data_IF_990009517822
#
_entry.id   IF_990009517822
#
_cell.length_a   1.000
_cell.length_b   1.000
_cell.length_c   1.000
_cell.angle_alpha   90.00
_cell.angle_beta   90.00
_cell.angle_gamma   90.00
#
_symmetry.space_group_name_H-M   'P 1'
#
loop_
_entity.id
_entity.type
_entity.pdbx_description
1 polymer ?
#
# COMPACT_ATOMS: atom_id res chain seq x y z
N UNK A 1 -24.65 -1.33 30.84
CA UNK A 1 -26.07 -2.34 31.00
C UNK A 1 -26.37 -3.01 29.82
N UNK A 2 -27.45 -3.43 29.72
CA UNK A 2 -27.76 -4.02 28.21
C UNK A 2 -29.71 -3.09 28.30
N UNK A 3 -29.57 -2.23 27.21
CA UNK A 3 -30.68 -1.03 26.92
C UNK A 3 -31.14 -1.98 26.22
N UNK A 4 -30.90 -2.58 24.97
CA UNK A 4 -31.61 -3.30 23.43
C UNK A 4 -31.97 -4.79 24.20
N UNK A 5 -33.16 -4.95 23.72
CA UNK A 5 -33.59 -6.68 23.73
C UNK A 5 -32.79 -7.53 22.92
N UNK A 6 -32.31 -7.19 22.08
CA UNK A 6 -31.29 -7.68 21.36
C UNK A 6 -29.65 -8.17 21.69
N UNK A 7 -29.23 -7.38 22.75
CA UNK A 7 -28.09 -7.38 23.00
C UNK A 7 -27.44 -8.67 23.81
N UNK A 8 -28.25 -9.20 24.19
CA UNK A 8 -27.97 -10.59 24.77
C UNK A 8 -27.40 -11.27 23.97
N UNK A 9 -27.82 -11.26 23.11
CA UNK A 9 -27.91 -12.58 21.51
C UNK A 9 -26.90 -11.97 20.69
N UNK A 10 -26.59 -10.88 20.75
CA UNK A 10 -25.88 -10.39 19.49
C UNK A 10 -24.13 -9.87 20.10
N UNK A 11 -24.42 -9.50 21.72
CA UNK A 11 -22.58 -9.73 21.90
C UNK A 11 -21.73 -10.98 21.91
N UNK A 12 -22.55 -11.92 22.30
CA UNK A 12 -21.33 -12.80 22.05
C UNK A 12 -21.12 -13.22 20.87
N UNK A 13 -22.27 -13.53 20.06
CA UNK A 13 -21.81 -13.83 17.80
C UNK A 13 -20.84 -12.52 18.14
N UNK A 14 -20.94 -10.96 17.89
CA UNK A 14 -19.87 -10.04 17.84
C UNK A 14 -18.57 -11.00 18.55
N UNK A 15 -18.21 -11.10 19.65
CA UNK A 15 -17.24 -11.77 20.60
C UNK A 15 -16.50 -12.98 20.05
N UNK A 16 -17.41 -13.87 19.37
CA UNK A 16 -16.92 -14.87 18.72
C UNK A 16 -16.34 -14.75 17.27
N UNK A 17 -17.18 -14.16 16.23
CA UNK A 17 -16.94 -13.56 15.05
C UNK A 17 -15.28 -13.57 15.21
N UNK A 18 -15.41 -12.16 16.02
CA UNK A 18 -13.78 -11.13 16.18
C UNK A 18 -13.25 -12.15 16.27
N UNK A 19 -13.04 -13.40 17.16
CA UNK A 19 -12.18 -13.69 17.64
C UNK A 19 -12.00 -15.54 16.74
N UNK A 20 -12.32 -15.52 16.03
CA UNK A 20 -12.74 -16.49 14.77
C UNK A 20 -12.02 -15.69 14.16
N UNK A 21 -11.77 -14.52 13.78
CA UNK A 21 -11.49 -13.41 12.67
C UNK A 21 -9.73 -13.41 13.33
N UNK A 22 -9.70 -13.52 14.65
CA UNK A 22 -8.47 -13.05 15.28
C UNK A 22 -7.35 -14.40 14.61
N UNK A 23 -7.74 -15.95 14.76
CA UNK A 23 -7.24 -16.96 14.52
C UNK A 23 -7.02 -17.35 13.28
N UNK A 24 -8.37 -16.93 12.31
CA UNK A 24 -7.98 -16.93 10.66
C UNK A 24 -6.75 -15.73 10.44
N UNK A 25 -6.64 -14.57 11.17
CA UNK A 25 -5.79 -13.44 10.39
C UNK A 25 -4.23 -14.24 9.67
N UNK A 26 -3.95 -14.97 10.71
CA UNK A 26 -2.69 -15.79 9.57
C UNK A 26 -2.54 -16.32 8.59
N UNK A 27 -3.43 -16.91 8.15
CA UNK A 27 -4.01 -17.33 6.65
C UNK A 27 -5.07 -16.20 5.77
N UNK A 28 -5.54 -15.59 6.17
CA UNK A 28 -5.76 -14.30 5.93
C UNK A 28 -4.93 -13.34 5.23
N UNK A 29 -3.61 -13.07 6.38
CA UNK A 29 -2.85 -12.04 5.34
C UNK A 29 -1.73 -13.33 4.53
N UNK A 30 -1.66 -14.55 4.61
CA UNK A 30 -0.96 -15.26 3.90
C UNK A 30 -1.77 -15.37 2.07
N UNK A 31 -2.92 -15.05 2.14
CA UNK A 31 -4.12 -15.03 1.26
C UNK A 31 -3.41 -13.96 0.30
N UNK A 32 -3.85 -12.82 1.38
CA UNK A 32 -3.47 -11.18 0.87
C UNK A 32 -2.25 -10.63 0.27
N UNK A 33 -1.16 -11.68 0.80
CA UNK A 33 0.17 -11.65 -0.01
C UNK A 33 0.03 -12.87 -0.75
N UNK A 34 0.03 -13.60 -0.97
CA UNK A 34 -0.47 -14.59 -2.24
C UNK A 34 -0.95 -14.29 -3.38
N UNK A 35 -1.72 -13.11 -3.46
CA UNK A 35 -2.48 -12.20 -4.21
C UNK A 35 -1.00 -11.21 -4.77
N UNK A 36 -0.53 -10.97 -3.68
CA UNK A 36 0.68 -9.05 -3.85
C UNK A 36 1.56 -9.81 -5.08
N UNK A 37 2.01 -11.20 -4.25
CA UNK A 37 3.61 -12.24 -4.34
C UNK A 37 3.61 -12.46 -6.37
N UNK A 38 2.59 -12.57 -7.13
CA UNK A 38 2.72 -12.27 -8.46
C UNK A 38 3.21 -10.96 -9.06
N UNK A 39 2.91 -9.46 -8.39
CA UNK A 39 3.44 -8.16 -8.74
C UNK A 39 4.48 -8.03 -8.16
N UNK A 40 5.32 -9.12 -7.57
CA UNK A 40 6.80 -8.59 -7.13
C UNK A 40 7.69 -9.49 -7.90
N UNK A 41 8.59 -9.02 -8.36
CA UNK A 41 9.87 -9.61 -9.46
C UNK A 41 9.94 -11.04 -8.92
N UNK A 42 10.16 -12.14 -9.55
CA UNK A 42 10.00 -13.29 -9.76
C UNK A 42 11.36 -14.06 -8.44
N UNK A 43 12.28 -12.67 -8.55
CA UNK A 43 13.40 -13.36 -7.99
C UNK A 43 13.69 -12.85 -6.56
N UNK A 44 12.44 -12.17 -5.85
CA UNK A 44 12.74 -11.35 -4.35
C UNK A 44 11.67 -12.14 -3.73
N UNK A 45 10.90 -13.33 -3.64
CA UNK A 45 10.26 -14.46 -3.07
C UNK A 45 10.22 -14.22 -1.64
N UNK A 46 11.66 -14.11 -1.36
CA UNK A 46 12.16 -14.91 0.10
C UNK A 46 11.81 -13.66 1.13
N UNK A 47 11.41 -12.40 0.53
CA UNK A 47 11.20 -11.63 1.44
C UNK A 47 9.51 -11.66 2.10
N UNK A 48 9.13 -12.52 1.51
CA UNK A 48 7.32 -12.51 1.58
C UNK A 48 6.71 -13.16 3.00
N UNK A 49 7.93 -14.20 3.62
CA UNK A 49 6.95 -15.38 4.53
C UNK A 49 7.51 -13.82 6.16
N UNK A 50 8.75 -13.30 5.97
CA UNK A 50 8.80 -12.53 7.23
C UNK A 50 7.78 -11.34 7.01
N UNK A 51 7.20 -10.99 5.57
CA UNK A 51 6.54 -9.96 5.78
C UNK A 51 5.53 -10.47 6.46
N UNK A 52 4.50 -11.00 5.96
CA UNK A 52 3.09 -11.79 6.38
C UNK A 52 2.82 -12.15 7.98
N UNK A 53 4.57 -13.00 8.28
CA UNK A 53 5.07 -12.48 10.18
C UNK A 53 4.71 -11.33 10.41
N UNK A 54 5.30 -10.85 10.10
CA UNK A 54 5.48 -9.21 10.54
C UNK A 54 4.19 -8.50 10.54
N UNK A 55 3.39 -8.83 9.41
CA UNK A 55 1.75 -8.29 9.75
C UNK A 55 0.86 -8.79 10.48
N UNK A 56 0.78 -10.09 10.94
CA UNK A 56 0.03 -10.85 11.99
C UNK A 56 0.60 -9.93 13.34
N UNK A 57 2.03 -9.74 13.19
CA UNK A 57 2.46 -9.36 14.73
C UNK A 57 1.82 -8.36 14.82
N UNK A 58 2.16 -7.27 13.43
CA UNK A 58 1.53 -5.98 13.83
C UNK A 58 0.25 -5.91 13.90
N UNK A 59 -0.63 -6.13 13.39
CA UNK A 59 -1.56 -6.08 13.67
C UNK A 59 -2.16 -6.51 15.10
N UNK A 60 -1.69 -7.41 15.69
CA UNK A 60 -2.08 -7.98 16.94
C UNK A 60 -1.54 -6.91 17.99
N UNK A 61 -0.47 -6.47 17.98
CA UNK A 61 0.40 -5.23 18.56
C UNK A 61 -0.43 -4.00 18.16
N UNK A 62 -1.01 -3.72 17.33
CA UNK A 62 -1.77 -2.73 17.27
C UNK A 62 -3.18 -3.11 17.98
N UNK A 63 -4.33 -3.96 18.03
CA UNK A 63 -5.18 -4.21 18.88
C UNK A 63 -4.35 -4.47 20.18
N UNK A 64 -3.38 -4.74 20.71
CA UNK A 64 -2.60 -4.42 22.33
C UNK A 64 -2.27 -2.72 22.74
N UNK A 65 -1.57 -2.02 21.31
CA UNK A 65 -1.71 -0.91 21.51
C UNK A 65 -3.32 0.12 21.42
N UNK A 66 -4.62 -0.50 21.17
CA UNK A 66 -5.85 0.10 21.37
C UNK A 66 -6.57 -0.17 22.53
N UNK A 67 -6.39 -1.35 23.21
CA UNK A 67 -6.42 -1.89 24.22
C UNK A 67 -5.98 -1.49 25.64
N UNK A 68 -4.64 -1.53 25.43
CA UNK A 68 -3.62 -0.89 26.24
C UNK A 68 -3.40 0.73 26.91
N UNK A 69 -3.65 1.48 25.47
CA UNK A 69 -2.96 2.89 25.32
C UNK A 69 -4.52 3.83 24.63
N UNK A 70 -5.11 3.34 23.72
CA UNK A 70 -5.91 4.14 23.92
C UNK A 70 -7.54 4.24 24.07
N UNK A 71 -7.53 2.86 24.88
CA UNK A 71 -9.21 2.87 25.92
C UNK A 71 -8.93 3.40 26.89
N UNK A 72 -7.60 3.22 27.94
CA UNK A 72 -7.57 4.37 29.17
C UNK A 72 -7.76 5.94 28.50
N UNK A 73 -6.49 6.02 27.72
CA UNK A 73 -7.19 7.79 26.86
C UNK A 73 -8.61 8.41 26.86
N UNK A 74 -9.21 7.67 25.80
CA UNK A 74 -10.85 7.78 25.18
C UNK A 74 -11.30 7.70 26.62
N UNK A 75 -11.26 6.48 27.59
CA UNK A 75 -12.69 6.10 28.48
C UNK A 75 -11.87 7.37 29.98
N UNK A 76 -11.07 8.07 29.95
CA UNK A 76 -10.48 8.46 30.79
C UNK A 76 -11.14 9.98 30.45
N UNK A 77 -11.03 10.33 29.64
CA UNK A 77 -11.96 11.60 28.73
C UNK A 77 -12.98 11.84 28.93
N UNK A 78 -13.87 11.11 28.61
CA UNK A 78 -14.95 10.58 28.58
C UNK A 78 -15.83 10.47 30.44
N UNK A 79 -15.17 10.12 31.07
CA UNK A 79 -15.11 9.76 32.39
C UNK A 79 -15.06 11.47 33.23
N UNK A 80 -13.70 12.02 32.79
CA UNK A 80 -13.43 13.14 33.02
C UNK A 80 -14.35 14.17 33.07
N UNK A 81 -14.88 14.53 31.67
CA UNK A 81 -15.79 15.26 31.35
C UNK A 81 -17.10 15.28 31.98
N UNK A 82 -17.38 14.10 32.78
CA UNK A 82 -18.91 14.14 33.23
C UNK A 82 -19.05 14.50 34.62
N UNK A 83 -20.54 15.25 34.44
CA UNK A 83 -20.43 16.83 35.71
C UNK A 83 -20.77 15.62 36.78
N UNK A 84 -19.86 16.16 37.63
CA UNK A 84 -20.16 15.70 39.31
C UNK A 84 -21.67 15.27 39.84
N UNK A 85 -21.86 13.79 39.85
CA UNK A 85 -23.12 13.39 40.23
C UNK A 85 -23.63 12.66 39.35
N UNK A 86 -23.05 12.65 37.92
CA UNK A 86 -23.75 11.62 36.65
C UNK A 86 -22.33 10.31 36.64
N UNK A 87 -23.34 9.39 37.02
CA UNK A 87 -22.97 8.05 36.46
C UNK A 87 -22.90 7.58 35.54
N UNK A 88 -21.58 7.66 34.73
CA UNK A 88 -21.62 7.02 33.44
C UNK A 88 -21.75 5.69 33.35
N UNK A 89 -23.13 5.22 32.98
CA UNK A 89 -23.61 4.12 32.84
C UNK A 89 -23.88 3.86 31.11
N UNK A 90 -22.58 2.81 30.45
CA UNK A 90 -22.68 2.99 29.31
C UNK A 90 -23.17 1.61 28.81
N UNK A 91 -24.22 1.29 28.33
CA UNK A 91 -24.42 0.06 27.39
C UNK A 91 -23.22 -0.55 26.66
N UNK A 92 -23.44 -2.02 27.16
CA UNK A 92 -22.99 -3.18 26.45
C UNK A 92 -22.31 -3.38 25.14
N UNK A 93 -23.85 -3.03 24.65
CA UNK A 93 -23.75 -3.30 23.05
C UNK A 93 -22.60 -2.26 22.30
N UNK A 94 -22.87 -0.91 22.94
CA UNK A 94 -22.70 0.20 22.11
C UNK A 94 -21.08 0.25 22.60
N UNK A 95 -20.53 0.13 23.78
CA UNK A 95 -19.35 0.04 24.09
C UNK A 95 -18.52 -1.39 23.33
N UNK A 96 -19.09 -2.52 23.00
CA UNK A 96 -18.27 -3.66 22.70
C UNK A 96 -17.99 -3.05 20.68
N UNK A 97 -19.38 -2.33 20.16
CA UNK A 97 -19.55 -1.96 19.34
C UNK A 97 -18.02 -0.81 18.88
N UNK A 98 -17.86 0.26 19.68
CA UNK A 98 -16.93 0.70 20.00
C UNK A 98 -15.74 -0.12 19.94
N UNK A 99 -15.30 -0.95 20.42
CA UNK A 99 -14.27 -1.63 21.10
C UNK A 99 -13.79 -2.39 20.14
N UNK A 100 -14.61 -2.80 18.89
CA UNK A 100 -14.42 -3.69 17.82
C UNK A 100 -14.40 -2.80 16.95
N UNK A 101 -14.61 -1.71 16.48
CA UNK A 101 -14.18 -0.97 15.30
C UNK A 101 -13.00 -0.35 15.70
N UNK A 102 -12.73 -0.43 17.34
CA UNK A 102 -11.43 0.32 17.66
C UNK A 102 -9.98 -1.03 17.09
N UNK A 103 -10.62 -1.90 17.27
CA UNK A 103 -9.59 -3.18 17.38
C UNK A 103 -9.08 -3.70 16.18
N UNK A 104 -10.34 -3.17 15.02
CA UNK A 104 -10.11 -3.44 13.84
C UNK A 104 -9.62 -2.17 12.78
N UNK A 105 -9.67 -0.89 13.46
CA UNK A 105 -8.84 0.40 12.75
C UNK A 105 -7.80 0.62 13.16
N UNK A 106 -7.44 0.28 14.65
CA UNK A 106 -5.96 0.14 14.98
C UNK A 106 -5.42 -1.14 14.39
N UNK A 107 -5.81 -2.24 14.48
CA UNK A 107 -5.14 -3.12 14.01
C UNK A 107 -4.82 -3.04 12.33
N UNK A 108 -5.54 -2.65 11.40
CA UNK A 108 -5.60 -1.88 10.13
C UNK A 108 -4.29 -0.73 9.77
N UNK A 109 -4.56 -0.07 11.10
CA UNK A 109 -3.48 1.14 10.98
C UNK A 109 -2.10 0.99 11.42
N UNK A 110 -2.11 -0.37 12.10
CA UNK A 110 -0.52 -0.72 12.40
C UNK A 110 0.29 -1.69 11.28
N UNK A 111 -0.73 -2.13 10.07
CA UNK A 111 -0.28 -2.69 8.66
C UNK A 111 0.22 -1.39 7.91
N UNK A 112 0.46 -0.08 7.95
CA UNK A 112 0.35 1.19 7.29
C UNK A 112 1.87 0.91 7.25
N UNK A 113 2.67 0.54 7.84
CA UNK A 113 4.50 -0.01 7.81
C UNK A 113 4.60 -0.94 6.68
N UNK A 114 3.86 -2.25 6.76
CA UNK A 114 3.95 -2.92 5.52
C UNK A 114 3.65 -2.70 4.61
N UNK A 115 2.71 -2.07 4.78
CA UNK A 115 1.80 -1.49 3.27
C UNK A 115 3.29 -0.68 2.46
N UNK A 116 3.63 0.19 3.05
CA UNK A 116 4.93 0.94 3.02
C UNK A 116 5.53 0.51 2.19
N UNK A 117 6.34 -0.32 2.96
CA UNK A 117 7.27 -1.55 2.73
C UNK A 117 7.11 -1.88 1.37
N UNK A 118 5.88 -2.71 1.08
CA UNK A 118 4.99 -2.95 0.00
C UNK A 118 4.88 -2.49 -1.45
N UNK A 119 4.55 -1.16 -0.92
CA UNK A 119 4.56 -0.08 -2.02
C UNK A 119 5.98 0.34 -2.94
N UNK A 120 6.90 0.61 -2.05
CA UNK A 120 8.21 0.72 -2.36
C UNK A 120 8.90 -0.70 -3.10
N UNK A 121 8.85 -1.74 -2.45
CA UNK A 121 9.78 -2.72 -3.10
C UNK A 121 8.90 -3.38 -4.61
N UNK A 122 7.53 -3.06 -4.66
CA UNK A 122 6.59 -3.35 -6.22
C UNK A 122 7.53 -2.39 -6.90
N UNK A 123 7.87 -0.74 -6.20
CA UNK A 123 8.41 0.22 -7.49
C UNK A 123 7.48 1.06 -7.93
N UNK A 124 6.09 0.68 -6.90
CA UNK A 124 5.09 1.70 -7.22
C UNK A 124 5.13 2.92 -7.06
N UNK A 125 5.87 3.35 -5.53
CA UNK A 125 6.57 4.53 -5.09
C UNK A 125 7.61 4.75 -4.54
N UNK A 126 8.41 5.87 -4.65
CA UNK A 126 9.89 6.00 -3.84
C UNK A 126 9.66 6.41 -2.88
N UNK A 127 10.75 6.01 -1.98
CA UNK A 127 11.03 6.51 -1.22
C UNK A 127 11.10 8.12 -0.68
N UNK A 128 11.34 8.96 -1.40
CA UNK A 128 11.54 10.32 -1.71
C UNK A 128 9.78 10.76 -2.19
N UNK A 129 8.88 10.19 -2.73
CA UNK A 129 7.41 10.42 -3.04
C UNK A 129 6.94 10.07 -1.82
N UNK A 130 6.90 8.91 -1.17
CA UNK A 130 6.53 9.17 0.43
C UNK A 130 7.05 10.06 1.68
N UNK A 131 8.06 10.71 1.57
CA UNK A 131 8.43 11.62 2.50
C UNK A 131 8.10 13.01 1.67
N UNK A 132 7.73 13.31 0.45
CA UNK A 132 7.24 14.69 0.54
C UNK A 132 5.28 14.69 0.62
N UNK A 133 4.70 13.16 0.73
CA UNK A 133 3.75 12.70 1.03
C UNK A 133 3.70 13.13 2.42
N UNK A 134 4.56 13.64 3.30
CA UNK A 134 4.38 13.37 4.94
C UNK A 134 2.90 14.46 5.42
N UNK A 135 2.43 15.63 4.75
CA UNK A 135 2.33 16.78 5.10
C UNK A 135 -0.08 15.66 5.13
N UNK A 136 0.19 15.36 4.25
CA UNK A 136 -0.89 14.11 3.88
C UNK A 136 -1.34 13.53 4.92
N UNK A 137 -0.38 12.18 5.00
CA UNK A 137 -0.50 11.00 5.97
C UNK A 137 -0.89 11.68 7.16
N UNK A 138 0.17 13.15 8.07
CA UNK A 138 -0.29 13.49 9.27
C UNK A 138 -1.59 13.92 9.32
N UNK A 139 -2.06 14.91 8.42
CA UNK A 139 -3.61 15.24 8.15
C UNK A 139 -4.71 13.90 8.40
N UNK A 140 -4.17 12.83 7.83
CA UNK A 140 -4.88 11.81 7.51
C UNK A 140 -4.77 11.26 8.87
N UNK A 141 -3.74 11.17 9.57
CA UNK A 141 -3.40 10.61 11.54
C UNK A 141 -5.03 11.75 11.93
N UNK A 142 -4.59 12.75 11.93
CA UNK A 142 -5.81 13.58 12.55
C UNK A 142 -7.02 13.39 12.64
N UNK A 143 -7.22 13.40 11.09
CA UNK A 143 -8.97 13.01 10.50
C UNK A 143 -9.87 11.38 11.12
N UNK A 144 -8.38 10.37 11.49
CA UNK A 144 -8.65 9.31 12.26
C UNK A 144 -8.87 9.31 13.42
N UNK A 145 -7.49 10.26 14.39
CA UNK A 145 -7.92 10.73 15.89
C UNK A 145 -9.23 11.20 15.57
N UNK A 146 -9.97 12.18 15.23
CA UNK A 146 -11.13 12.82 15.48
C UNK A 146 -12.23 11.96 14.95
N UNK A 147 -12.20 10.75 14.19
CA UNK A 147 -13.51 9.89 14.44
C UNK A 147 -13.93 9.45 15.43
N UNK A 148 -12.55 8.97 16.56
CA UNK A 148 -12.27 7.88 17.41
C UNK A 148 -12.43 8.71 18.78
N UNK A 149 -11.72 9.87 18.67
CA UNK A 149 -12.20 10.70 20.12
C UNK A 149 -13.20 11.67 20.10
N UNK A 150 -14.23 11.78 21.45
CA UNK A 150 -14.51 13.40 20.93
C UNK A 150 -13.99 14.29 20.35
N UNK A 151 -14.68 15.36 20.77
CA UNK A 151 -13.67 17.18 20.04
C UNK A 151 -12.85 16.99 21.01
N UNK A 152 -12.05 16.59 21.44
CA UNK A 152 -10.79 16.90 22.08
C UNK A 152 -9.57 16.67 21.73
N UNK A 153 -8.82 17.97 21.61
CA UNK A 153 -7.19 17.96 20.79
C UNK A 153 -6.31 17.67 21.19
N UNK A 154 -6.52 17.34 23.03
CA UNK A 154 -5.07 16.29 23.48
C UNK A 154 -5.42 14.94 23.42
N UNK A 155 -6.61 14.14 23.47
CA UNK A 155 -6.71 13.09 22.99
C UNK A 155 -6.33 12.66 21.67
N UNK A 156 -6.55 13.80 20.49
CA UNK A 156 -6.84 13.72 19.45
C UNK A 156 -5.41 13.74 18.98
N UNK A 157 -4.46 14.44 19.73
CA UNK A 157 -3.09 14.81 19.18
C UNK A 157 -2.02 12.92 20.14
N UNK A 158 -2.78 12.66 21.14
CA UNK A 158 -2.37 11.52 21.67
C UNK A 158 -2.21 10.14 20.51
N UNK A 159 -3.34 10.15 20.30
CA UNK A 159 -3.92 9.04 19.15
C UNK A 159 -2.83 9.26 18.08
N UNK A 160 -3.13 10.68 17.13
CA UNK A 160 -2.81 10.78 15.83
C UNK A 160 -0.90 11.01 15.54
N UNK A 161 -0.01 11.13 17.13
CA UNK A 161 1.39 11.22 17.02
C UNK A 161 1.42 9.28 17.01
N UNK A 162 1.05 8.21 17.41
CA UNK A 162 1.09 7.13 17.16
C UNK A 162 1.53 6.64 15.49
N UNK A 163 -0.05 7.03 15.42
CA UNK A 163 -0.12 7.38 13.74
C UNK A 163 1.19 7.74 12.70
N UNK A 164 0.94 8.93 13.21
CA UNK A 164 2.74 9.31 12.28
C UNK A 164 4.15 8.87 12.80
N UNK A 165 4.08 8.30 13.88
CA UNK A 165 5.29 7.27 14.38
C UNK A 165 5.26 6.16 13.12
N UNK A 166 3.77 5.55 13.52
CA UNK A 166 4.24 3.91 12.12
C UNK A 166 4.43 4.15 11.02
N UNK A 167 4.05 5.63 10.25
CA UNK A 167 4.05 5.71 8.95
C UNK A 167 5.40 5.92 8.78
N UNK A 168 6.50 7.21 9.94
CA UNK A 168 7.73 6.74 9.63
C UNK A 168 8.51 5.78 10.32
N UNK A 169 8.41 4.59 10.33
CA UNK A 169 8.68 3.56 10.74
C UNK A 169 8.76 2.52 9.46
N UNK A 170 8.14 2.61 8.74
CA UNK A 170 7.56 2.32 7.43
C UNK A 170 8.49 2.46 6.76
N UNK A 171 8.44 3.78 6.22
CA UNK A 171 9.35 4.88 5.44
C UNK A 171 11.03 4.50 5.70
N UNK A 172 11.32 4.12 7.10
CA UNK A 172 12.96 4.26 7.57
C UNK A 172 13.24 2.27 7.41
N UNK A 173 12.18 1.82 7.38
CA UNK A 173 12.07 0.34 7.07
C UNK A 173 12.10 -0.14 5.67
N UNK A 174 11.69 0.82 4.54
CA UNK A 174 11.48 0.85 3.31
C UNK A 174 12.72 0.75 2.88
N UNK A 175 13.55 2.38 3.30
CA UNK A 175 14.53 2.83 2.55
C UNK A 175 15.35 1.61 3.31
N UNK A 176 15.57 1.05 4.20
CA UNK A 176 16.98 0.49 4.62
C UNK A 176 16.81 -1.23 4.09
N UNK A 177 15.53 -1.90 3.37
CA UNK A 177 15.04 -3.07 2.75
C UNK A 177 15.67 -2.69 0.89
N UNK A 178 15.22 -1.37 0.72
CA UNK A 178 15.97 -1.27 -0.99
C UNK A 178 17.11 0.10 -1.12
N UNK A 179 17.93 -0.41 -1.08
CA UNK A 179 19.20 0.05 -1.23
C UNK A 179 19.06 0.57 -2.61
N UNK A 180 19.64 2.25 -2.36
CA UNK A 180 19.82 3.08 -3.49
C UNK A 180 20.24 2.13 -4.95
N UNK A 181 19.58 1.89 -5.80
CA UNK A 181 19.93 1.62 -7.04
C UNK A 181 19.98 2.67 -7.83
N UNK A 182 21.39 3.34 -8.16
CA UNK A 182 21.49 4.30 -9.03
C UNK A 182 20.56 4.35 -10.12
N UNK A 183 19.85 5.89 -10.25
CA UNK A 183 18.82 5.68 -11.32
C UNK A 183 19.60 6.14 -12.51
N UNK A 184 20.60 4.94 -13.00
CA UNK A 184 20.63 4.46 -14.43
C UNK A 184 19.59 3.71 -15.10
N UNK A 185 19.30 2.55 -14.67
CA UNK A 185 18.42 1.64 -14.58
C UNK A 185 16.97 1.99 -15.27
N UNK A 186 16.34 2.78 -14.75
CA UNK A 186 15.35 2.94 -15.19
C UNK A 186 14.85 4.05 -16.34
N UNK A 187 16.12 4.59 -16.92
CA UNK A 187 15.94 4.73 -18.14
C UNK A 187 16.53 4.30 -19.24
N UNK A 188 17.06 3.22 -19.48
CA UNK A 188 17.79 1.99 -20.13
C UNK A 188 16.96 0.78 -21.21
N UNK A 189 15.83 0.54 -20.35
CA UNK A 189 14.19 -0.32 -20.60
C UNK A 189 13.73 0.24 -21.70
N UNK A 190 13.58 1.62 -21.97
CA UNK A 190 12.85 2.88 -22.92
C UNK A 190 13.78 3.55 -24.01
N UNK A 191 14.53 3.19 -23.98
CA UNK A 191 15.61 3.43 -25.21
C UNK A 191 17.10 2.94 -25.42
N UNK A 192 16.78 1.43 -25.90
CA UNK A 192 18.03 0.61 -26.43
C UNK A 192 18.04 1.23 -27.91
N UNK A 193 18.32 2.77 -27.92
CA UNK A 193 18.73 3.50 -29.30
C UNK A 193 20.05 4.16 -28.65
N UNK A 194 21.09 3.25 -28.93
CA UNK A 194 22.67 3.79 -28.97
C UNK A 194 22.22 4.69 -30.59
N UNK A 195 22.24 5.78 -30.38
CA UNK A 195 23.00 6.89 -32.25
C UNK A 195 24.73 6.07 -32.49
N UNK A 196 24.21 5.53 -33.70
CA UNK A 196 26.11 4.87 -34.10
C UNK A 196 26.78 6.04 -34.01
N UNK A 197 28.26 5.79 -33.84
CA UNK A 197 29.10 6.56 -33.91
C UNK A 197 29.29 7.14 -35.24
N UNK A 198 30.08 8.11 -35.25
CA UNK A 198 30.22 8.99 -36.68
C UNK A 198 30.91 7.79 -38.03
N UNK A 199 31.84 7.45 -37.22
CA UNK A 199 32.82 6.30 -38.29
C UNK A 199 31.38 4.64 -38.48
N UNK A 200 30.88 4.48 -37.74
CA UNK A 200 29.67 3.65 -37.91
C UNK A 200 28.84 4.07 -39.26
N UNK A 201 28.53 5.18 -38.99
CA UNK A 201 27.26 5.74 -39.82
C UNK A 201 28.41 6.07 -41.04
N UNK A 202 29.16 6.35 -41.21
CA UNK A 202 30.21 6.63 -42.53
C UNK A 202 30.47 4.88 -43.26
N UNK A 203 30.23 4.07 -42.37
CA UNK A 203 30.90 2.90 -43.17
C UNK A 203 29.62 2.33 -43.32
N UNK A 204 28.55 2.33 -43.21
CA UNK A 204 27.10 1.80 -43.44
C UNK A 204 26.80 2.74 -45.10
N UNK A 205 27.11 4.11 -44.54
CA UNK A 205 26.94 4.65 -45.90
C UNK A 205 27.75 4.26 -47.06
N UNK A 206 29.31 3.88 -46.80
CA UNK A 206 29.73 3.36 -47.78
C UNK A 206 29.64 1.97 -48.27
N UNK A 207 29.02 1.01 -47.37
CA UNK A 207 28.73 -0.11 -47.76
C UNK A 207 27.14 -0.19 -48.78
N UNK A 208 25.90 1.27 -48.77
CA UNK A 208 25.00 1.54 -49.17
C UNK A 208 25.78 1.92 -50.18
N UNK A 209 26.36 2.78 -50.91
CA UNK A 209 26.98 3.12 -51.72
C UNK A 209 27.59 2.06 -52.76
N UNK A 210 28.33 0.87 -52.30
CA UNK A 210 28.78 0.11 -52.80
C UNK A 210 27.50 -0.80 -53.04
N UNK A 211 26.21 -0.68 -52.73
CA UNK A 211 24.78 -1.75 -53.02
C UNK A 211 24.59 -0.82 -53.92
N UNK A 212 24.17 0.14 -54.38
CA UNK A 212 23.70 0.89 -55.13
C UNK A 212 24.76 1.00 -56.30
N UNK A 213 26.11 0.35 -56.85
CA UNK A 213 26.69 0.63 -57.87
C UNK A 213 27.18 -0.75 -57.98
N UNK A 214 26.46 -1.79 -57.41
CA UNK A 214 26.07 -3.02 -58.03
C UNK A 214 24.54 -3.15 -58.60
N UNK A 215 23.68 -2.65 -58.41
CA UNK A 215 22.44 -2.60 -58.89
C UNK A 215 22.27 -2.69 -60.35
N UNK A 216 22.05 -3.94 -61.11
CA UNK A 216 21.57 -4.12 -62.58
C UNK A 216 20.97 -2.64 -62.89
N UNK A 217 20.65 -2.75 -64.20
CA UNK A 217 19.88 -1.52 -64.49
C UNK A 217 18.39 -1.83 -64.16
N UNK A 218 17.38 -1.23 -64.04
CA UNK A 218 16.26 -1.70 -64.19
C UNK A 218 16.14 -1.88 -65.32
N UNK A 219 15.00 -2.86 -65.86
CA UNK A 219 14.44 -3.92 -67.06
C UNK A 219 13.38 -2.73 -67.06
N UNK A 220 13.15 -1.85 -68.55
CA UNK A 220 12.51 -0.78 -68.70
C UNK A 220 10.76 -0.92 -68.47
N UNK A 221 9.98 -0.27 -68.13
CA UNK A 221 8.68 0.00 -67.80
C UNK A 221 8.05 -0.47 -69.43
N UNK A 222 7.20 -1.50 -69.24
CA UNK A 222 6.27 -1.88 -70.24
C UNK A 222 4.72 -1.45 -70.34
N UNK A 223 4.59 -0.09 -70.86
CA UNK A 223 3.62 0.54 -71.35
C UNK A 223 2.39 -0.22 -71.85
N UNK A 224 1.43 -0.57 -71.12
CA UNK A 224 0.08 -1.47 -71.54
C UNK A 224 -0.40 -0.81 -72.95
N UNK A 225 -0.64 -2.08 -73.76
CA UNK A 225 -2.49 -1.51 -73.78
C UNK A 225 -3.18 -3.16 -74.13
N UNK A 226 -4.14 -2.75 -73.79
CA UNK A 226 -5.66 -3.49 -74.55
C UNK A 226 -5.78 -4.41 -74.22
N UNK A 227 -7.57 -4.37 -73.38
CA UNK A 227 -8.94 -5.12 -73.70
C UNK A 227 -8.93 -5.67 -75.17
N UNK A 228 -9.80 -6.57 -76.19
CA UNK A 228 -10.82 -7.14 -74.82
C UNK A 228 -11.10 -8.71 -75.25
N UNK A 229 -11.72 -9.79 -74.79
CA UNK A 229 -13.01 -10.37 -76.03
C UNK A 229 -13.33 -11.77 -74.84
N UNK A 230 -14.85 -12.04 -74.40
CA UNK A 230 -15.73 -13.40 -74.80
C UNK A 230 -14.86 -14.50 -74.82
N UNK A 231 -15.32 -15.07 -73.37
CA UNK A 231 -16.60 -15.98 -73.68
C UNK A 231 -17.26 -16.35 -72.51
#
# INVERSE_FOLDING_TARGET
IATEVTTPFFVPIKVTMMTAFLLALPWVFFQVWAFVAPGLYQHEKRLGVPLVIASVILFLLGMAFAYFLVFPVVFGFIVGVAPEGVAVMTDIGKYLDFVMTLFMAFGITFEVPVAVVLLVKMGMVSVAKLREIRPYVIVGAFIIGAIFTPPDVISQFMLAVPLWVLYELGIIVAALITKPKPESEAVESASDYTPMSQSDMDAELDRIEASLIDRPPSLPDQTEPGSPKSR
#
